data_IF_715873867310
#
_entry.id   IF_715873867310
#
_cell.length_a   1.000
_cell.length_b   1.000
_cell.length_c   1.000
_cell.angle_alpha   90.00
_cell.angle_beta   90.00
_cell.angle_gamma   90.00
#
_symmetry.space_group_name_H-M   'P 1'
#
loop_
_entity.id
_entity.type
_entity.pdbx_description
1 polymer ?
#
# COMPACT_ATOMS: atom_id res chain seq x y z
N UNK A 1 -41.10 -2.03 -53.26
CA UNK A 1 -41.50 -2.06 -51.87
C UNK A 1 -41.53 -0.45 -52.05
N UNK A 2 -42.50 0.05 -50.72
CA UNK A 2 -42.78 1.38 -50.91
C UNK A 2 -42.20 2.02 -49.54
N UNK A 3 -41.92 2.91 -49.54
CA UNK A 3 -41.00 4.35 -48.93
C UNK A 3 -42.28 4.71 -47.99
N UNK A 4 -42.67 4.87 -47.23
CA UNK A 4 -43.92 5.86 -46.33
C UNK A 4 -43.09 6.24 -44.79
N UNK A 5 -42.75 7.51 -44.92
CA UNK A 5 -42.62 8.59 -44.01
C UNK A 5 -41.58 8.48 -42.55
N UNK A 6 -40.81 9.22 -42.87
CA UNK A 6 -39.87 10.15 -41.88
C UNK A 6 -40.47 10.63 -41.25
N UNK A 7 -40.24 10.75 -39.89
CA UNK A 7 -41.27 12.34 -38.95
C UNK A 7 -40.50 13.22 -38.86
N UNK A 8 -40.84 14.35 -39.29
CA UNK A 8 -40.01 15.15 -39.36
C UNK A 8 -39.71 16.24 -37.84
N UNK A 9 -39.64 15.41 -36.84
CA UNK A 9 -39.78 16.33 -35.21
C UNK A 9 -39.26 15.79 -34.49
N UNK A 10 -38.18 15.53 -34.17
CA UNK A 10 -36.63 15.57 -33.41
C UNK A 10 -35.90 15.96 -33.59
N UNK A 11 -35.59 16.90 -34.28
CA UNK A 11 -34.22 17.44 -34.46
C UNK A 11 -33.91 18.63 -33.35
N UNK A 12 -33.84 18.70 -31.90
CA UNK A 12 -33.87 19.95 -31.39
C UNK A 12 -33.06 19.24 -30.24
N UNK A 13 -31.80 19.42 -29.65
CA UNK A 13 -30.87 19.26 -28.50
C UNK A 13 -29.16 18.93 -28.99
N UNK A 14 -28.70 19.87 -29.27
CA UNK A 14 -27.23 19.89 -29.35
C UNK A 14 -26.76 19.74 -27.59
N UNK A 15 -26.07 18.98 -26.98
CA UNK A 15 -25.18 19.21 -25.81
C UNK A 15 -24.16 17.91 -26.02
N UNK A 16 -22.81 18.14 -26.63
CA UNK A 16 -21.97 17.82 -26.45
C UNK A 16 -21.41 17.76 -24.98
N UNK A 17 -21.36 16.89 -23.88
CA UNK A 17 -20.48 16.85 -22.39
C UNK A 17 -19.96 15.94 -22.56
N UNK A 18 -18.49 16.39 -22.35
CA UNK A 18 -17.27 15.34 -23.03
C UNK A 18 -17.63 14.37 -21.01
N UNK A 19 -17.64 13.20 -20.77
CA UNK A 19 -17.57 12.63 -20.05
C UNK A 19 -16.08 12.56 -19.80
N UNK A 20 -16.41 13.61 -18.30
CA UNK A 20 -14.83 13.98 -17.62
C UNK A 20 -14.54 12.80 -16.90
N UNK A 21 -12.88 12.92 -17.57
CA UNK A 21 -11.98 11.65 -16.48
C UNK A 21 -11.86 11.80 -15.56
N UNK A 22 -12.60 10.62 -15.04
CA UNK A 22 -12.85 10.13 -13.18
C UNK A 22 -11.22 10.14 -13.17
N UNK A 23 -10.17 11.68 -12.63
CA UNK A 23 -9.27 11.46 -12.02
C UNK A 23 -9.24 11.01 -11.14
N UNK A 24 -8.74 9.69 -10.87
CA UNK A 24 -8.40 8.89 -9.49
C UNK A 24 -8.04 9.65 -8.24
N UNK A 25 -8.78 9.87 -7.40
CA UNK A 25 -8.57 10.29 -6.16
C UNK A 25 -7.00 9.49 -5.82
N UNK A 26 -5.71 10.30 -6.28
CA UNK A 26 -5.03 9.28 -4.72
C UNK A 26 -4.65 9.97 -3.54
N UNK A 27 -5.65 9.21 -2.89
CA UNK A 27 -5.65 9.73 -1.31
C UNK A 27 -4.57 9.65 -0.59
N UNK A 28 -4.17 11.15 -0.26
CA UNK A 28 -3.24 10.87 0.30
C UNK A 28 -3.24 10.85 1.69
N UNK A 29 -3.41 9.43 1.78
CA UNK A 29 -2.88 8.71 2.88
C UNK A 29 -1.36 9.40 3.69
N UNK A 30 -1.98 9.76 4.62
CA UNK A 30 -1.03 10.65 5.82
C UNK A 30 0.09 9.44 5.67
N UNK A 31 1.04 9.34 5.18
CA UNK A 31 1.79 8.62 5.48
C UNK A 31 2.24 8.72 7.06
N UNK A 32 2.13 7.65 7.45
CA UNK A 32 2.70 7.18 9.14
C UNK A 32 3.94 6.80 8.97
N UNK A 33 4.78 6.37 8.38
CA UNK A 33 6.24 6.02 8.21
C UNK A 33 6.99 7.18 8.61
N UNK A 34 7.37 7.13 9.44
CA UNK A 34 8.81 8.43 9.76
C UNK A 34 9.95 8.06 9.12
N UNK A 35 9.81 8.39 7.62
CA UNK A 35 10.86 8.54 6.60
C UNK A 35 12.16 8.95 7.38
N UNK A 36 12.57 9.68 7.87
CA UNK A 36 13.46 10.24 8.71
C UNK A 36 14.38 9.25 9.40
N UNK A 37 13.65 8.15 10.09
CA UNK A 37 14.48 7.42 10.65
C UNK A 37 14.98 6.40 9.90
N UNK A 38 16.57 5.93 10.27
CA UNK A 38 17.19 4.75 9.33
C UNK A 38 16.48 3.48 9.82
N UNK A 39 15.57 3.29 10.34
CA UNK A 39 15.46 2.24 11.00
C UNK A 39 14.05 1.83 10.07
N UNK A 40 13.47 2.77 9.34
CA UNK A 40 12.40 2.60 8.98
C UNK A 40 12.94 2.73 7.48
N UNK A 41 13.37 3.38 7.02
CA UNK A 41 14.29 3.37 5.73
C UNK A 41 14.54 1.58 5.09
N UNK A 42 14.85 0.78 6.16
CA UNK A 42 15.28 -0.89 6.19
C UNK A 42 13.78 -1.25 6.04
N UNK A 43 12.87 -1.06 6.23
CA UNK A 43 11.74 -1.89 6.57
C UNK A 43 10.82 -1.52 5.24
N UNK A 44 11.22 -0.37 5.06
CA UNK A 44 11.06 0.03 3.49
C UNK A 44 11.36 -0.66 2.36
N UNK A 45 12.59 -1.00 2.39
CA UNK A 45 13.27 -1.91 1.49
C UNK A 45 13.75 -3.34 1.88
N UNK A 46 12.74 -3.52 2.73
CA UNK A 46 12.44 -5.34 2.87
C UNK A 46 10.96 -5.25 2.44
N UNK A 47 10.12 -4.44 2.21
CA UNK A 47 8.80 -4.61 1.64
C UNK A 47 8.36 -5.93 0.97
N UNK A 48 9.06 -6.23 -0.05
CA UNK A 48 8.71 -7.34 -0.77
C UNK A 48 8.89 -8.35 -0.21
N UNK A 49 9.79 -8.83 0.83
CA UNK A 49 9.81 -10.26 1.31
C UNK A 49 8.75 -10.17 2.86
N UNK A 50 8.36 -8.66 3.26
CA UNK A 50 7.22 -8.85 4.02
C UNK A 50 6.06 -9.21 3.43
N UNK A 51 5.68 -8.36 1.69
CA UNK A 51 4.47 -8.60 1.40
C UNK A 51 4.18 -10.41 1.03
N UNK A 52 5.07 -10.78 0.49
CA UNK A 52 5.40 -12.41 0.43
C UNK A 52 5.27 -13.37 1.59
N UNK A 53 5.21 -12.62 3.05
CA UNK A 53 5.02 -13.60 4.18
C UNK A 53 3.54 -12.89 4.52
N UNK A 54 3.39 -12.19 4.12
CA UNK A 54 1.62 -11.49 5.24
C UNK A 54 0.52 -11.64 3.98
N UNK A 55 0.77 -11.27 2.41
CA UNK A 55 -0.03 -10.98 1.56
C UNK A 55 -0.29 -12.44 0.92
N UNK A 56 0.94 -12.86 0.43
CA UNK A 56 0.89 -13.50 -0.67
C UNK A 56 0.93 -14.92 -0.05
N UNK A 57 0.85 -15.11 1.81
CA UNK A 57 1.37 -16.20 2.37
C UNK A 57 2.31 -17.32 1.68
N UNK A 58 3.41 -17.07 1.19
CA UNK A 58 4.08 -17.62 0.57
C UNK A 58 5.14 -18.49 2.17
N UNK A 59 5.11 -17.94 3.07
CA UNK A 59 5.37 -19.00 4.84
C UNK A 59 4.53 -18.75 5.82
N UNK A 60 4.97 -19.57 6.59
CA UNK A 60 4.04 -19.15 8.05
C UNK A 60 4.48 -17.74 8.62
N UNK A 61 3.37 -16.47 9.00
CA UNK A 61 3.76 -15.54 9.49
C UNK A 61 4.32 -15.82 10.73
N UNK A 62 5.50 -15.67 11.03
CA UNK A 62 5.90 -15.39 12.11
C UNK A 62 7.20 -14.65 12.47
N UNK A 63 7.74 -14.34 14.03
CA UNK A 63 8.32 -13.39 14.42
C UNK A 63 9.43 -13.25 13.99
N UNK A 64 10.29 -14.37 13.85
CA UNK A 64 11.42 -14.68 13.22
C UNK A 64 11.78 -14.62 11.73
N UNK A 65 10.39 -14.83 10.75
CA UNK A 65 10.24 -14.76 9.60
C UNK A 65 10.36 -13.79 8.87
N UNK A 66 8.99 -12.71 9.90
CA UNK A 66 9.96 -10.91 9.52
C UNK A 66 10.90 -10.13 9.86
N UNK A 67 11.58 -10.43 10.81
CA UNK A 67 12.98 -10.16 11.21
C UNK A 67 13.96 -10.42 10.48
N UNK A 68 14.03 -11.95 9.80
CA UNK A 68 14.90 -11.70 8.56
C UNK A 68 14.63 -10.62 7.39
N UNK A 69 13.55 -10.61 7.16
CA UNK A 69 13.23 -9.68 6.27
C UNK A 69 13.92 -8.28 6.37
N UNK A 70 14.29 -7.90 7.43
CA UNK A 70 15.31 -6.64 7.33
C UNK A 70 16.37 -6.53 8.38
N UNK A 71 17.01 -7.96 8.65
CA UNK A 71 18.23 -8.48 9.30
C UNK A 71 19.26 -9.03 8.07
N UNK A 72 20.05 -7.96 7.60
CA UNK A 72 21.12 -8.53 6.70
C UNK A 72 22.42 -7.61 6.27
N UNK A 73 23.28 -8.20 5.97
CA UNK A 73 24.46 -6.86 5.94
C UNK A 73 24.31 -5.93 5.31
N UNK A 74 24.23 -4.40 5.07
CA UNK A 74 24.29 -3.63 4.22
C UNK A 74 22.66 -2.64 4.37
N UNK A 75 22.40 -3.03 5.64
CA UNK A 75 21.42 -2.23 6.09
C UNK A 75 21.36 -0.12 6.31
N UNK A 76 20.60 0.48 6.59
CA UNK A 76 20.94 1.74 7.05
C UNK A 76 21.36 1.85 8.51
N UNK A 77 20.31 1.07 9.19
CA UNK A 77 20.03 0.96 10.93
C UNK A 77 21.26 -0.67 11.31
N UNK A 78 22.21 -0.34 12.42
CA UNK A 78 22.42 -1.31 13.34
C UNK A 78 21.70 -1.73 14.28
N UNK A 79 20.01 -1.32 14.58
CA UNK A 79 19.36 -1.78 15.49
C UNK A 79 18.98 -3.55 14.98
N UNK A 80 18.51 -4.51 15.79
CA UNK A 80 18.17 -5.58 15.77
C UNK A 80 16.59 -5.38 14.95
N UNK A 81 16.37 -6.54 13.87
CA UNK A 81 15.07 -6.04 13.02
C UNK A 81 13.78 -5.97 13.68
N UNK A 82 13.35 -7.01 14.92
CA UNK A 82 12.49 -6.75 15.75
C UNK A 82 12.29 -5.10 16.22
N UNK A 83 13.37 -4.96 16.78
CA UNK A 83 13.67 -2.90 17.27
C UNK A 83 13.10 -2.41 15.84
N UNK A 84 13.53 -2.37 14.99
CA UNK A 84 13.09 -1.44 13.84
C UNK A 84 12.18 -2.06 13.79
N UNK A 85 11.18 -2.76 13.33
CA UNK A 85 9.72 -3.12 13.34
C UNK A 85 8.86 -2.36 14.35
N UNK A 86 9.20 -2.38 15.68
CA UNK A 86 8.24 -2.00 16.53
C UNK A 86 8.17 0.19 16.43
N UNK A 87 9.83 0.48 16.05
CA UNK A 87 9.60 1.47 15.58
C UNK A 87 8.74 2.39 14.26
N UNK A 88 8.44 1.49 13.45
CA UNK A 88 7.98 1.74 12.48
C UNK A 88 6.69 2.25 12.00
N UNK A 89 5.56 2.37 12.88
CA UNK A 89 4.41 1.95 12.54
C UNK A 89 3.51 2.83 11.14
N UNK A 90 3.17 2.53 10.34
CA UNK A 90 2.85 3.13 9.19
C UNK A 90 3.45 3.15 7.68
N UNK A 91 4.83 2.37 8.03
CA UNK A 91 5.71 1.97 6.79
C UNK A 91 5.11 1.16 5.64
N UNK A 92 4.01 0.56 5.91
CA UNK A 92 3.21 -0.52 4.97
C UNK A 92 1.99 -0.36 4.53
N UNK A 93 1.48 -1.03 3.84
CA UNK A 93 -0.58 -1.16 4.28
C UNK A 93 -0.84 -1.54 5.35
N UNK A 94 -2.25 -0.94 5.42
CA UNK A 94 -2.74 -1.32 7.02
C UNK A 94 -2.86 -2.75 7.23
N UNK A 95 -2.99 -3.46 6.48
CA UNK A 95 -2.83 -5.19 7.07
C UNK A 95 -1.46 -5.26 7.69
N UNK A 96 -0.41 -4.53 6.56
CA UNK A 96 0.96 -5.44 6.99
C UNK A 96 1.49 -4.57 8.60
N UNK A 97 1.13 -3.04 8.22
CA UNK A 97 1.21 -2.74 9.77
C UNK A 97 0.35 -3.70 11.30
N UNK A 98 -0.80 -3.89 10.62
CA UNK A 98 -1.49 -4.69 11.81
C UNK A 98 -0.54 -5.65 12.49
N UNK A 99 -0.22 -6.77 11.28
CA UNK A 99 0.37 -7.85 11.93
C UNK A 99 1.86 -7.14 12.53
N UNK A 100 2.19 -6.63 11.87
CA UNK A 100 3.52 -5.63 12.32
C UNK A 100 3.38 -5.44 13.85
N UNK A 101 2.47 -4.48 13.84
CA UNK A 101 2.06 -4.35 15.47
C UNK A 101 1.32 -5.20 16.15
N UNK A 102 1.01 -6.01 15.68
CA UNK A 102 0.57 -7.58 16.63
C UNK A 102 2.01 -8.08 16.98
N UNK A 103 2.53 -8.67 16.62
CA UNK A 103 3.56 -9.04 16.40
C UNK A 103 4.67 -8.42 17.46
N UNK A 104 5.07 -7.04 17.18
CA UNK A 104 6.01 -6.55 17.39
C UNK A 104 5.74 -5.62 18.47
N UNK A 105 4.70 -5.94 19.48
CA UNK A 105 4.37 -4.20 20.49
C UNK A 105 5.40 -4.06 21.08
N UNK A 106 4.85 -2.54 21.59
CA UNK A 106 5.34 -1.69 22.39
C UNK A 106 5.28 -1.95 23.72
N UNK A 107 6.51 -2.22 25.04
CA UNK A 107 7.46 -1.62 24.75
C UNK A 107 8.51 -2.40 23.66
N UNK A 108 9.46 -1.47 23.31
CA UNK A 108 10.65 -2.10 21.84
C UNK A 108 11.54 -2.61 22.94
N UNK A 109 11.71 -4.18 22.69
CA UNK A 109 12.68 -5.34 23.26
C UNK A 109 13.46 -5.32 22.40
#
# INVERSE_FOLDING_TARGET
MRFSSINPNLLKGLCLTPLFATYGQAQSLQDGCPKDELTCHDIMNASQCIEQIIVEGLSPVTREGLVKCVEHEGTASNLPGAVKYCRCPGCHTAQINAVIAEMFPPPCA
#
